data_IF_104829382005
#
_entry.id   IF_104829382005
#
_cell.length_a   1.000
_cell.length_b   1.000
_cell.length_c   1.000
_cell.angle_alpha   90.00
_cell.angle_beta   90.00
_cell.angle_gamma   90.00
#
_symmetry.space_group_name_H-M   'P 1'
#
loop_
_entity.id
_entity.type
_entity.pdbx_description
1 polymer ?
#
# COMPACT_ATOMS: atom_id res chain seq x y z
N UNK A 1 6.00 3.88 -4.16
CA UNK A 1 6.19 4.79 -5.24
C UNK A 1 5.97 4.73 -6.53
N UNK A 2 4.38 5.53 -6.96
CA UNK A 2 3.85 4.99 -7.95
C UNK A 2 4.70 6.36 -8.97
N UNK A 3 5.37 5.40 -10.29
CA UNK A 3 6.17 5.97 -11.06
C UNK A 3 5.77 6.26 -12.29
N UNK A 4 4.59 7.59 -12.31
CA UNK A 4 4.36 7.94 -13.78
C UNK A 4 5.75 9.17 -14.09
N UNK A 5 6.45 8.20 -14.98
CA UNK A 5 7.10 9.53 -15.62
C UNK A 5 6.55 9.79 -17.13
N UNK A 6 6.13 11.19 -16.78
CA UNK A 6 5.81 12.75 -17.67
C UNK A 6 7.21 13.45 -17.98
N UNK A 7 7.94 13.20 -18.96
CA UNK A 7 8.81 13.91 -19.55
C UNK A 7 10.22 14.68 -18.85
N UNK A 8 10.74 13.28 -18.06
CA UNK A 8 12.16 13.18 -17.74
C UNK A 8 12.70 14.16 -16.56
N UNK A 9 11.63 14.67 -15.49
CA UNK A 9 11.66 15.42 -14.57
C UNK A 9 10.96 14.26 -13.77
N UNK A 10 11.59 13.69 -13.05
CA UNK A 10 11.26 12.95 -11.37
C UNK A 10 10.81 13.89 -10.66
N UNK A 11 9.23 14.08 -10.61
CA UNK A 11 8.57 14.49 -9.85
C UNK A 11 8.40 14.21 -8.70
N UNK A 12 9.83 14.59 -7.54
CA UNK A 12 9.71 14.45 -6.48
C UNK A 12 8.88 15.61 -5.96
N UNK A 13 7.54 15.19 -5.95
CA UNK A 13 6.51 15.85 -5.13
C UNK A 13 6.95 15.99 -3.64
N UNK A 14 7.73 17.38 -3.46
CA UNK A 14 8.27 17.84 -1.93
C UNK A 14 6.69 18.16 -1.28
N UNK A 15 6.44 16.64 -0.62
CA UNK A 15 4.93 16.30 -0.05
C UNK A 15 5.63 17.22 1.64
N UNK A 16 6.68 17.47 1.69
CA UNK A 16 6.96 17.87 3.25
C UNK A 16 6.17 19.21 3.27
N UNK A 17 5.97 19.85 2.46
CA UNK A 17 5.00 21.43 2.68
C UNK A 17 3.21 21.26 1.83
N UNK A 18 2.92 20.36 1.89
CA UNK A 18 1.49 19.78 1.64
C UNK A 18 0.89 19.24 2.52
N UNK A 19 0.08 20.50 3.45
CA UNK A 19 -0.34 20.41 4.52
C UNK A 19 -1.92 19.46 3.97
N UNK A 20 -2.62 19.78 3.04
CA UNK A 20 -3.61 19.07 2.53
C UNK A 20 -3.63 17.59 3.11
N UNK A 21 -2.65 17.11 2.47
CA UNK A 21 -2.31 15.44 2.42
C UNK A 21 -1.93 15.13 4.17
N UNK A 22 -1.69 16.15 5.00
CA UNK A 22 -1.42 15.45 6.24
C UNK A 22 -2.46 15.63 7.35
N UNK A 23 -3.34 16.56 6.75
CA UNK A 23 -5.26 17.08 7.65
C UNK A 23 -5.89 16.12 6.63
N UNK A 24 -5.86 15.44 5.56
CA UNK A 24 -7.06 14.88 5.62
C UNK A 24 -7.81 13.92 5.61
N UNK A 25 -9.00 13.80 6.00
CA UNK A 25 -9.75 12.40 6.50
C UNK A 25 -10.84 12.26 5.54
N UNK A 26 -11.13 11.08 6.17
CA UNK A 26 -11.86 10.46 4.98
C UNK A 26 -11.53 9.21 4.10
N UNK A 27 -10.31 9.03 4.19
CA UNK A 27 -9.44 8.08 3.18
C UNK A 27 -8.30 7.53 3.60
N UNK A 28 -8.01 6.48 3.79
CA UNK A 28 -6.62 5.76 4.53
C UNK A 28 -5.78 6.09 3.55
N UNK A 29 -5.66 6.78 2.35
CA UNK A 29 -4.19 7.05 2.01
C UNK A 29 -3.36 8.06 2.77
N UNK A 30 -4.53 9.27 3.72
CA UNK A 30 -3.87 10.67 4.36
C UNK A 30 -2.97 9.60 5.70
N UNK A 31 -3.79 8.28 5.97
CA UNK A 31 -2.30 7.67 7.12
C UNK A 31 -1.67 6.74 7.00
N UNK A 32 -1.91 6.70 5.25
CA UNK A 32 -0.35 6.30 4.85
C UNK A 32 0.88 7.46 4.65
N UNK A 33 0.37 8.81 4.57
CA UNK A 33 1.15 9.74 4.34
C UNK A 33 1.63 9.94 5.94
N UNK A 34 0.87 9.88 6.63
CA UNK A 34 1.55 10.25 8.41
C UNK A 34 1.81 9.06 8.66
N UNK A 35 1.86 8.49 8.08
CA UNK A 35 3.04 7.09 8.66
C UNK A 35 4.32 6.93 7.82
N UNK A 36 3.68 7.54 6.65
CA UNK A 36 5.56 7.69 6.12
C UNK A 36 6.06 9.13 6.94
N UNK A 37 5.46 10.42 6.91
CA UNK A 37 5.79 11.04 7.48
C UNK A 37 6.81 10.85 9.15
N UNK A 38 5.76 9.81 10.24
CA UNK A 38 6.47 9.63 10.95
C UNK A 38 7.80 8.81 10.92
N UNK A 39 7.84 7.81 10.23
CA UNK A 39 8.98 6.99 9.72
C UNK A 39 10.05 7.57 9.26
N UNK A 40 9.88 8.54 8.14
CA UNK A 40 11.38 9.35 7.63
C UNK A 40 11.73 10.34 8.50
N UNK A 41 10.84 10.77 9.78
CA UNK A 41 10.92 12.12 10.08
C UNK A 41 10.72 13.46 9.68
N UNK A 42 9.96 13.32 8.40
CA UNK A 42 10.19 14.27 7.24
C UNK A 42 11.06 14.42 6.32
N UNK A 43 12.11 13.42 6.28
CA UNK A 43 13.03 13.70 5.77
C UNK A 43 12.38 12.67 3.88
N UNK A 44 11.90 13.33 3.79
CA UNK A 44 11.53 12.77 2.18
C UNK A 44 12.32 12.45 0.93
N UNK A 45 13.40 12.92 1.15
CA UNK A 45 14.73 12.85 0.28
C UNK A 45 15.44 11.33 0.31
N UNK A 46 15.40 10.50 1.85
CA UNK A 46 15.67 9.31 1.66
C UNK A 46 14.76 8.19 1.15
N UNK A 47 15.28 7.13 0.52
CA UNK A 47 14.26 6.41 0.04
C UNK A 47 14.27 5.41 1.10
N UNK A 48 12.90 5.11 1.94
CA UNK A 48 12.22 4.14 2.71
C UNK A 48 11.27 3.07 2.14
N UNK A 49 12.15 1.78 2.13
CA UNK A 49 11.71 0.49 1.58
C UNK A 49 10.27 0.37 1.84
N UNK A 50 9.75 0.48 3.14
CA UNK A 50 9.16 0.45 4.23
C UNK A 50 8.05 1.30 3.41
N UNK A 51 7.86 2.67 2.84
CA UNK A 51 6.85 3.18 1.97
C UNK A 51 6.13 2.68 1.35
N UNK A 52 6.56 1.71 0.02
CA UNK A 52 6.56 0.64 -0.32
C UNK A 52 5.06 -0.38 -0.20
N UNK A 53 6.01 -0.88 0.91
CA UNK A 53 4.56 -1.79 1.53
C UNK A 53 3.57 -1.07 2.48
N UNK A 54 3.45 0.17 2.98
CA UNK A 54 2.35 1.11 3.01
C UNK A 54 1.55 1.02 2.25
N UNK A 55 1.92 1.38 0.89
CA UNK A 55 1.52 1.74 -0.06
C UNK A 55 0.43 0.33 -1.31
N UNK A 56 1.10 -0.62 -0.31
CA UNK A 56 0.36 -2.06 -0.91
C UNK A 56 -0.86 -2.23 0.21
N UNK A 57 -0.15 -2.57 1.33
CA UNK A 57 -1.60 -1.91 2.18
C UNK A 57 -2.59 -1.35 1.82
N UNK A 58 -2.49 -0.21 1.49
CA UNK A 58 -3.61 0.80 1.05
C UNK A 58 -4.09 -0.03 -0.30
N UNK A 59 -3.22 -0.45 -1.61
CA UNK A 59 -3.78 -1.00 -2.64
C UNK A 59 -5.08 -2.46 -1.97
N UNK A 60 -4.23 -3.00 -1.13
CA UNK A 60 -5.28 -4.35 -0.74
C UNK A 60 -6.66 -3.54 0.27
N UNK A 61 -6.61 -2.76 0.89
CA UNK A 61 -6.92 -2.18 1.56
C UNK A 61 -8.79 -1.76 0.26
N UNK A 62 -7.96 -0.72 -0.46
CA UNK A 62 -9.33 -0.73 -1.97
C UNK A 62 -9.69 -2.32 -2.49
N UNK A 63 -8.64 -2.58 -2.85
CA UNK A 63 -8.89 -4.19 -3.64
C UNK A 63 -10.32 -4.85 -2.52
N UNK A 64 -9.97 -4.88 -1.33
CA UNK A 64 -11.19 -5.44 -0.17
C UNK A 64 -12.71 -5.21 -0.16
N UNK A 65 -12.51 -3.49 -0.07
CA UNK A 65 -13.59 -2.54 0.40
C UNK A 65 -14.34 -1.70 -0.67
N UNK A 66 -13.39 -1.22 -1.88
CA UNK A 66 -13.95 -0.03 -2.86
C UNK A 66 -13.96 -0.96 -4.05
N UNK A 67 -13.65 -2.00 -4.44
CA UNK A 67 -13.99 -2.77 -6.06
C UNK A 67 -15.12 -2.97 -6.27
N UNK A 68 -16.02 -2.95 -6.83
CA UNK A 68 -17.45 -3.94 -7.56
C UNK A 68 -17.11 -4.85 -8.52
N UNK A 69 -16.78 -6.15 -7.67
CA UNK A 69 -16.96 -7.55 -8.49
C UNK A 69 -17.73 -8.09 -9.18
N UNK A 70 -17.96 -8.23 -10.24
CA UNK A 70 -19.13 -8.61 -11.44
C UNK A 70 -19.34 -10.13 -10.66
N UNK A 71 -18.43 -10.92 -10.43
CA UNK A 71 -18.73 -12.39 -10.15
C UNK A 71 -18.15 -12.38 -8.15
N UNK A 72 -18.84 -11.87 -7.81
CA UNK A 72 -18.71 -11.42 -5.92
C UNK A 72 -18.95 -12.83 -5.27
N UNK A 73 -20.27 -13.47 -6.41
CA UNK A 73 -20.37 -14.80 -5.08
C UNK A 73 -20.17 -16.20 -5.89
N UNK A 74 -19.21 -16.27 -6.46
CA UNK A 74 -18.29 -17.23 -7.09
C UNK A 74 -17.69 -17.72 -5.73
N UNK A 75 -17.28 -19.20 -5.75
CA UNK A 75 -16.31 -19.47 -4.67
C UNK A 75 -14.89 -19.75 -4.78
N UNK A 76 -14.83 -18.67 -6.18
CA UNK A 76 -13.07 -18.68 -6.52
C UNK A 76 -13.19 -17.20 -5.96
N UNK A 77 -14.23 -16.18 -6.20
CA UNK A 77 -13.80 -15.07 -5.54
C UNK A 77 -13.56 -14.89 -4.26
N UNK A 78 -14.64 -15.55 -3.34
CA UNK A 78 -15.35 -15.71 -1.81
C UNK A 78 -13.05 -16.16 -1.44
N UNK A 79 -12.58 -17.45 -1.80
CA UNK A 79 -11.77 -18.10 -1.89
C UNK A 79 -10.53 -17.08 -1.55
N UNK A 80 -10.25 -16.19 -2.28
CA UNK A 80 -9.52 -15.66 -2.73
C UNK A 80 -9.24 -13.90 -2.22
N UNK A 81 -10.48 -13.42 -1.94
CA UNK A 81 -11.14 -12.15 -1.37
C UNK A 81 -10.79 -12.83 0.70
N UNK A 82 -10.83 -14.10 1.03
CA UNK A 82 -10.74 -14.38 2.19
C UNK A 82 -8.94 -14.55 2.32
N UNK A 83 -8.27 -14.66 0.97
CA UNK A 83 -6.85 -14.87 1.63
C UNK A 83 -6.14 -13.38 1.35
N UNK A 84 -6.66 -12.40 0.54
CA UNK A 84 -6.49 -11.28 0.68
C UNK A 84 -6.93 -10.38 1.65
N UNK A 85 -7.45 -11.03 2.90
CA UNK A 85 -8.38 -9.95 4.04
C UNK A 85 -6.86 -10.93 5.13
N UNK A 86 -6.45 -12.08 4.70
CA UNK A 86 -5.11 -12.27 5.48
C UNK A 86 -3.99 -11.77 5.43
N UNK A 87 -3.73 -11.91 4.14
CA UNK A 87 -2.86 -10.97 3.60
C UNK A 87 -2.56 -8.97 4.12
N UNK A 88 -3.67 -8.84 4.29
CA UNK A 88 -3.77 -7.56 4.78
C UNK A 88 -3.62 -7.15 6.17
N UNK A 89 -3.58 -8.40 6.91
CA UNK A 89 -3.47 -8.28 8.52
C UNK A 89 -1.62 -8.48 8.37
N UNK A 90 -1.45 -9.48 7.65
CA UNK A 90 0.04 -9.96 8.00
C UNK A 90 1.22 -8.53 7.35
N UNK A 91 0.96 -7.96 6.03
CA UNK A 91 1.74 -7.04 5.41
C UNK A 91 2.46 -6.07 6.03
N UNK A 92 1.99 -5.61 6.75
CA UNK A 92 2.28 -4.25 8.28
C UNK A 92 3.41 -5.13 8.65
N UNK A 93 4.03 -6.64 8.84
CA UNK A 93 4.89 -7.16 9.01
C UNK A 93 6.33 -7.13 8.70
N UNK A 94 5.88 -6.45 6.89
CA UNK A 94 7.32 -6.67 6.39
C UNK A 94 8.21 -5.66 6.28
N UNK A 95 9.37 -5.62 6.06
CA UNK A 95 10.23 -4.02 6.23
C UNK A 95 10.02 -4.08 4.60
N UNK A 96 10.01 -4.66 3.81
CA UNK A 96 10.14 -4.01 2.47
C UNK A 96 9.33 -4.75 1.45
N UNK A 97 8.97 -4.61 0.32
CA UNK A 97 8.19 -5.01 -0.72
C UNK A 97 9.05 -6.44 -1.48
N UNK A 98 10.28 -5.81 -1.14
CA UNK A 98 11.33 -7.49 -1.45
C UNK A 98 11.30 -8.62 -0.37
N UNK A 99 10.97 -8.19 0.65
CA UNK A 99 10.85 -8.92 1.94
C UNK A 99 9.78 -9.82 1.84
N UNK A 100 8.67 -9.28 1.38
CA UNK A 100 7.11 -9.42 1.19
C UNK A 100 7.57 -10.38 0.42
N UNK A 101 7.78 -10.46 -0.89
CA UNK A 101 7.81 -10.81 -2.34
C UNK A 101 8.68 -12.46 -2.02
N UNK A 102 9.77 -12.19 -1.17
CA UNK A 102 10.54 -13.94 -0.81
C UNK A 102 10.08 -14.32 0.45
N UNK A 103 9.26 -13.24 0.86
CA UNK A 103 9.13 -14.50 2.52
C UNK A 103 7.09 -14.72 2.15
N UNK A 104 6.54 -14.59 1.20
CA UNK A 104 5.48 -14.65 0.69
C UNK A 104 5.03 -16.18 1.04
N UNK A 105 4.14 -16.64 2.03
CA UNK A 105 3.93 -17.46 2.30
C UNK A 105 3.32 -18.37 1.27
N UNK A 106 3.51 -19.21 0.57
CA UNK A 106 3.34 -19.84 -1.10
C UNK A 106 2.32 -20.87 -0.65
N UNK A 107 0.99 -19.84 -0.73
CA UNK A 107 -0.68 -20.21 -0.44
C UNK A 107 -0.70 -21.80 -1.01
N UNK A 108 -0.22 -22.84 0.31
CA UNK A 108 -0.29 -24.06 0.01
C UNK A 108 -0.77 -24.99 -0.89
N UNK A 109 -0.58 -25.24 -2.28
CA UNK A 109 -1.06 -25.71 -3.26
C UNK A 109 -1.28 -27.08 -2.65
N UNK A 110 -2.20 -27.67 -2.00
CA UNK A 110 -2.92 -28.69 -2.16
C UNK A 110 -4.80 -29.08 -2.45
#
# INVERSE_FOLDING_TARGET
MSRISLNQVAVYTDLANDCGVFNGSGDYQYEIYKQMQKKNQNEWSHFDAFSNILWLSYMLDKTITALRYSNAHSKQHKKYMSKLKVLNLEILGFDSVNDFALNLPQTSSQ
#
